data_IF_192607540163
#
_entry.id   IF_192607540163
#
_cell.length_a   1.000
_cell.length_b   1.000
_cell.length_c   1.000
_cell.angle_alpha   90.00
_cell.angle_beta   90.00
_cell.angle_gamma   90.00
#
_symmetry.space_group_name_H-M   'P 1'
#
loop_
_entity.id
_entity.type
_entity.pdbx_description
1 polymer ?
#
# COMPACT_ATOMS: atom_id res chain seq x y z
N UNK A 1 -66.72 -12.96 18.83
CA UNK A 1 -66.02 -12.99 18.54
C UNK A 1 -65.11 -12.31 17.56
N UNK A 2 -64.72 -12.36 17.30
CA UNK A 2 -63.91 -12.21 16.09
C UNK A 2 -62.98 -11.70 15.93
N UNK A 3 -62.21 -11.74 15.25
CA UNK A 3 -60.92 -11.34 15.68
C UNK A 3 -59.98 -11.09 14.35
N UNK A 4 -60.24 -10.33 14.02
CA UNK A 4 -59.25 -9.98 13.18
C UNK A 4 -58.35 -10.36 13.11
N UNK A 5 -57.81 -10.04 12.53
CA UNK A 5 -56.90 -10.25 12.28
C UNK A 5 -56.23 -9.70 10.98
N UNK A 6 -55.43 -8.83 11.56
CA UNK A 6 -54.60 -8.34 10.76
C UNK A 6 -53.93 -8.41 9.66
N UNK A 7 -53.25 -8.31 9.33
CA UNK A 7 -52.74 -8.57 8.62
C UNK A 7 -51.87 -7.96 7.94
N UNK A 8 -51.17 -7.77 8.37
CA UNK A 8 -50.23 -7.33 8.21
C UNK A 8 -49.54 -6.99 6.96
N UNK A 9 -49.14 -7.08 6.24
CA UNK A 9 -48.61 -6.49 5.42
C UNK A 9 -47.72 -6.65 5.23
N UNK A 10 -47.07 -6.37 5.32
CA UNK A 10 -45.94 -6.54 4.85
C UNK A 10 -45.57 -5.59 4.01
N UNK A 11 -44.94 -5.62 3.95
CA UNK A 11 -44.43 -5.03 2.69
C UNK A 11 -43.39 -5.05 2.71
N UNK A 12 -42.49 -5.19 2.58
CA UNK A 12 -41.77 -4.80 1.85
C UNK A 12 -40.71 -4.57 1.21
N UNK A 13 -40.31 -4.18 1.14
CA UNK A 13 -39.72 -3.56 0.67
C UNK A 13 -38.68 -3.72 0.00
N UNK A 14 -38.59 -3.83 -0.12
CA UNK A 14 -37.62 -4.21 -0.71
C UNK A 14 -36.76 -3.01 -1.24
N UNK A 15 -36.60 -2.95 -1.60
CA UNK A 15 -35.47 -2.53 -1.78
C UNK A 15 -34.88 -2.62 -2.70
N UNK A 16 -33.68 -2.73 -3.01
CA UNK A 16 -33.20 -2.90 -3.77
C UNK A 16 -32.03 -2.32 -3.72
N UNK A 17 -31.55 -2.56 -4.21
CA UNK A 17 -30.12 -1.81 -4.18
C UNK A 17 -29.45 -1.89 -5.60
N UNK A 18 -29.60 -1.56 -5.92
CA UNK A 18 -28.79 -2.16 -6.98
C UNK A 18 -27.86 -1.80 -7.12
N UNK A 19 -26.91 -1.69 -7.33
CA UNK A 19 -26.00 -1.87 -7.17
C UNK A 19 -25.73 -1.56 -7.93
N UNK A 20 -24.96 -0.84 -8.82
CA UNK A 20 -23.63 -0.02 -8.84
C UNK A 20 -23.17 -0.66 -9.61
N UNK A 21 -23.21 -1.46 -10.05
CA UNK A 21 -22.39 -1.75 -11.02
C UNK A 21 -21.35 -1.54 -11.09
N UNK A 22 -20.81 -0.77 -10.77
CA UNK A 22 -19.09 -0.31 -11.49
C UNK A 22 -18.65 -1.25 -12.21
N UNK A 23 -18.55 -1.40 -13.22
CA UNK A 23 -17.85 -2.05 -13.58
C UNK A 23 -16.95 -2.14 -13.44
N UNK A 24 -16.15 -2.66 -12.82
CA UNK A 24 -14.81 -2.39 -13.14
C UNK A 24 -13.80 -3.21 -13.56
N UNK A 25 -13.13 -2.55 -13.98
CA UNK A 25 -12.40 -2.86 -14.93
C UNK A 25 -11.86 -4.02 -14.78
N UNK A 26 -11.93 -4.77 -15.65
CA UNK A 26 -11.12 -6.42 -14.95
C UNK A 26 -9.52 -5.71 -14.70
N UNK A 27 -9.23 -6.49 -13.97
CA UNK A 27 -8.12 -6.12 -13.38
C UNK A 27 -7.15 -6.76 -14.23
N UNK A 28 -6.03 -5.87 -14.88
CA UNK A 28 -5.41 -6.31 -16.18
C UNK A 28 -4.34 -6.76 -15.11
N UNK A 29 -3.44 -7.63 -15.84
CA UNK A 29 -2.51 -8.34 -15.03
C UNK A 29 -1.51 -7.09 -14.69
N UNK A 30 -1.71 -5.82 -14.46
CA UNK A 30 -1.25 -4.86 -13.81
C UNK A 30 -1.43 -5.28 -12.25
N UNK A 31 -2.09 -5.67 -11.92
CA UNK A 31 -2.69 -5.63 -10.35
C UNK A 31 -3.70 -5.15 -10.00
N UNK A 32 -3.70 -4.82 -8.76
CA UNK A 32 -4.93 -3.90 -8.09
C UNK A 32 -4.61 -2.75 -7.36
N UNK A 33 -5.42 -1.92 -7.44
CA UNK A 33 -5.10 -0.39 -6.81
C UNK A 33 -6.57 -0.29 -5.90
N UNK A 34 -6.37 0.97 -4.78
CA UNK A 34 -7.51 1.02 -4.07
C UNK A 34 -7.96 -0.13 -2.89
N UNK A 35 -8.92 -0.14 -2.41
CA UNK A 35 -9.42 -0.97 -1.35
C UNK A 35 -9.56 -2.69 -1.70
N UNK A 36 -9.34 -2.94 -3.04
CA UNK A 36 -8.88 -4.19 -3.18
C UNK A 36 -7.07 -4.74 -2.66
N UNK A 37 -6.49 -3.62 -3.32
CA UNK A 37 -5.10 -3.78 -3.14
C UNK A 37 -4.70 -3.89 -1.80
N UNK A 38 -5.65 -2.66 -1.00
CA UNK A 38 -5.31 -2.55 0.22
C UNK A 38 -5.36 -3.92 0.95
N UNK A 39 -6.62 -4.43 0.46
CA UNK A 39 -7.12 -6.06 1.22
C UNK A 39 -6.05 -6.82 1.05
N UNK A 40 -5.59 -7.04 0.16
CA UNK A 40 -4.20 -8.52 -0.70
C UNK A 40 -3.41 -7.58 -0.13
N UNK A 41 -2.57 -6.45 0.17
CA UNK A 41 -1.54 -6.00 1.26
C UNK A 41 -2.16 -6.56 2.74
N UNK A 42 -3.12 -6.23 3.04
CA UNK A 42 -3.35 -6.82 4.39
C UNK A 42 -3.21 -8.04 4.45
N UNK A 43 -3.77 -9.09 3.29
CA UNK A 43 -3.27 -10.33 3.60
C UNK A 43 -1.96 -11.10 3.28
N UNK A 44 -1.54 -10.11 2.49
CA UNK A 44 0.04 -10.46 2.21
C UNK A 44 0.98 -10.65 3.59
N UNK A 45 0.22 -9.17 4.21
CA UNK A 45 1.24 -9.31 5.71
C UNK A 45 0.69 -10.10 6.77
N UNK A 46 -0.61 -11.25 7.30
CA UNK A 46 -1.02 -11.23 8.02
C UNK A 46 -0.10 -12.66 7.10
N UNK A 47 0.21 -13.15 5.87
CA UNK A 47 0.61 -14.57 5.70
C UNK A 47 2.21 -14.82 5.85
N UNK A 48 3.07 -13.58 5.92
CA UNK A 48 4.21 -13.63 6.75
C UNK A 48 4.82 -14.32 8.17
N UNK A 49 3.06 -14.08 8.97
CA UNK A 49 3.41 -14.82 10.21
C UNK A 49 4.65 -15.32 11.13
N UNK A 50 5.51 -13.84 10.82
CA UNK A 50 6.53 -13.53 10.97
C UNK A 50 7.11 -12.60 11.82
N UNK A 51 8.23 -12.17 12.32
CA UNK A 51 8.70 -11.21 12.66
C UNK A 51 8.39 -9.73 11.28
N UNK A 52 8.59 -10.20 10.31
CA UNK A 52 8.23 -9.46 8.95
C UNK A 52 7.30 -9.16 9.10
N UNK A 53 6.01 -9.62 9.74
CA UNK A 53 4.48 -9.04 9.25
C UNK A 53 4.44 -7.86 10.25
N UNK A 54 5.00 -7.29 11.68
CA UNK A 54 5.38 -6.61 12.25
C UNK A 54 5.77 -5.39 11.62
N UNK A 55 6.90 -5.63 11.41
CA UNK A 55 7.89 -4.46 10.44
C UNK A 55 6.88 -3.98 9.33
N UNK A 56 6.57 -4.78 8.34
CA UNK A 56 5.91 -4.46 7.30
C UNK A 56 4.83 -3.86 7.53
N UNK A 57 3.90 -4.30 8.24
CA UNK A 57 2.57 -3.61 9.23
C UNK A 57 2.92 -2.00 9.47
N UNK A 58 4.27 -2.29 10.33
CA UNK A 58 4.49 -0.56 10.86
C UNK A 58 4.97 -0.20 9.74
N UNK A 59 5.89 -0.09 8.83
CA UNK A 59 6.46 0.75 7.88
C UNK A 59 4.80 1.37 6.37
N UNK A 60 4.34 0.28 6.63
CA UNK A 60 3.01 1.14 5.72
C UNK A 60 1.66 1.87 6.60
N UNK A 61 1.72 1.63 8.20
CA UNK A 61 1.05 2.63 8.47
C UNK A 61 1.88 3.99 8.81
N UNK A 62 2.99 3.88 8.72
CA UNK A 62 3.93 4.75 8.35
C UNK A 62 4.02 5.61 7.57
N UNK A 63 3.94 5.06 5.98
CA UNK A 63 4.19 5.57 4.63
C UNK A 63 2.31 6.36 4.64
N UNK A 64 1.34 5.56 5.11
CA UNK A 64 -0.24 6.56 5.12
C UNK A 64 0.01 7.35 6.50
N UNK A 65 0.38 7.40 7.30
CA UNK A 65 0.51 8.37 8.17
C UNK A 65 1.06 9.69 7.63
N UNK A 66 2.26 9.48 7.03
CA UNK A 66 2.67 10.53 6.67
C UNK A 66 2.26 10.95 5.28
N UNK A 67 0.97 10.29 4.60
CA UNK A 67 0.31 10.93 3.45
C UNK A 67 -0.94 10.01 3.42
N UNK A 68 -1.81 10.64 3.85
CA UNK A 68 -3.23 9.92 4.14
C UNK A 68 -3.60 9.76 2.27
N UNK A 69 -3.32 10.36 1.67
CA UNK A 69 -4.20 10.47 0.25
C UNK A 69 -2.51 9.50 -0.80
N UNK A 70 -1.96 8.58 0.32
CA UNK A 70 -1.09 7.62 -0.51
C UNK A 70 -1.67 6.33 -1.25
N UNK A 71 -1.98 6.51 -2.65
CA UNK A 71 -2.58 5.17 -3.19
C UNK A 71 -2.05 3.71 -3.31
N UNK A 72 -2.04 2.68 -2.50
CA UNK A 72 -2.31 1.22 -2.63
C UNK A 72 -2.30 0.41 -3.99
N UNK A 73 -1.20 -0.20 -4.15
CA UNK A 73 -0.97 -0.91 -5.17
C UNK A 73 -0.82 -2.59 -5.13
N UNK A 74 -0.82 -3.11 -6.19
CA UNK A 74 -0.03 -3.96 -5.77
C UNK A 74 0.46 -4.61 -7.50
N UNK A 75 1.52 -4.45 -7.60
CA UNK A 75 1.97 -4.75 -8.77
C UNK A 75 3.03 -5.68 -8.93
N UNK A 76 3.38 -6.04 -10.67
CA UNK A 76 4.76 -6.91 -10.65
C UNK A 76 3.87 -8.90 -10.17
N UNK A 77 2.54 -9.24 -10.65
CA UNK A 77 2.52 -10.05 -10.09
C UNK A 77 3.05 -11.14 -11.27
N UNK A 78 3.62 -11.97 -10.31
CA UNK A 78 3.87 -13.00 -11.37
C UNK A 78 3.58 -14.60 -11.56
N UNK A 79 2.99 -15.07 -12.57
CA UNK A 79 2.35 -16.02 -12.12
C UNK A 79 3.54 -17.81 -11.53
N UNK A 80 4.91 -17.25 -11.51
CA UNK A 80 5.42 -18.26 -11.41
C UNK A 80 5.49 -18.56 -9.37
N UNK A 81 4.56 -17.15 -9.01
CA UNK A 81 5.11 -17.08 -7.42
C UNK A 81 3.54 -16.82 -6.58
N UNK A 82 3.70 -17.28 -5.73
CA UNK A 82 2.40 -17.55 -4.87
C UNK A 82 1.92 -16.21 -4.84
N UNK A 83 2.92 -15.28 -5.09
CA UNK A 83 2.72 -14.01 -4.78
C UNK A 83 2.10 -13.05 -5.83
N UNK A 84 1.02 -12.23 -5.08
CA UNK A 84 -0.04 -11.57 -6.19
C UNK A 84 0.70 -10.08 -6.46
N UNK A 85 2.09 -10.08 -6.63
CA UNK A 85 2.68 -9.03 -6.86
C UNK A 85 3.22 -8.16 -5.52
N UNK A 86 3.72 -6.99 -5.78
CA UNK A 86 4.37 -6.52 -4.49
C UNK A 86 3.65 -5.42 -4.08
N UNK A 87 3.71 -4.91 -2.60
CA UNK A 87 2.48 -3.67 -2.23
C UNK A 87 3.45 -2.44 -2.45
N UNK A 88 2.63 -1.78 -3.25
CA UNK A 88 3.71 -0.39 -4.09
C UNK A 88 2.57 0.99 -3.52
N UNK A 89 3.45 1.91 -3.08
CA UNK A 89 2.47 2.87 -2.72
C UNK A 89 3.27 3.69 -3.53
N UNK A 90 1.78 4.81 -3.61
CA UNK A 90 2.14 5.87 -5.22
C UNK A 90 1.36 7.20 -4.76
N UNK A 91 2.00 8.19 -5.48
CA UNK A 91 1.57 9.45 -5.42
C UNK A 91 1.85 10.36 -6.24
N UNK A 92 1.14 10.44 -7.69
CA UNK A 92 1.74 10.94 -8.38
C UNK A 92 2.98 10.39 -9.35
N UNK A 93 2.82 9.02 -9.53
CA UNK A 93 3.98 8.13 -9.43
C UNK A 93 4.04 7.23 -8.68
N UNK A 94 5.01 6.21 -8.69
CA UNK A 94 5.60 5.50 -7.40
C UNK A 94 6.23 6.15 -6.39
N UNK A 95 6.19 5.75 -5.18
CA UNK A 95 7.15 6.29 -4.00
C UNK A 95 7.62 5.45 -3.69
N UNK A 96 7.22 3.91 -3.21
CA UNK A 96 8.47 3.19 -2.51
C UNK A 96 7.38 1.80 -2.83
N UNK A 97 7.98 0.79 -2.87
CA UNK A 97 7.68 -0.41 -2.48
C UNK A 97 7.84 -1.48 -1.80
N UNK A 98 7.35 -2.04 -0.87
CA UNK A 98 7.81 -3.40 0.24
C UNK A 98 7.60 -4.42 -0.25
N UNK A 99 8.61 -5.13 -0.48
CA UNK A 99 9.20 -5.82 -0.30
C UNK A 99 9.31 -7.03 0.85
N UNK A 100 9.30 -8.44 0.80
CA UNK A 100 9.90 -9.34 1.90
C UNK A 100 10.20 -10.12 1.62
N UNK A 101 12.03 -10.79 1.72
CA UNK A 101 12.63 -11.83 1.92
C UNK A 101 12.61 -12.58 3.16
N UNK A 102 13.05 -13.88 3.13
CA UNK A 102 13.59 -14.09 4.24
C UNK A 102 13.98 -13.72 5.61
N UNK A 103 15.17 -12.65 4.95
CA UNK A 103 16.03 -12.16 6.36
C UNK A 103 16.04 -10.73 6.32
N UNK A 104 15.05 -9.91 5.92
CA UNK A 104 14.83 -8.51 5.65
C UNK A 104 13.67 -8.01 4.98
N UNK A 105 13.25 -7.35 5.06
CA UNK A 105 11.79 -6.50 4.63
C UNK A 105 12.79 -4.92 4.54
N UNK A 106 11.98 -5.06 3.01
CA UNK A 106 12.90 -3.91 1.72
C UNK A 106 11.87 -2.96 1.27
N UNK A 107 12.23 -1.29 1.68
CA UNK A 107 11.69 -0.34 1.14
C UNK A 107 12.25 0.01 0.03
N UNK A 108 11.87 0.53 -0.92
CA UNK A 108 12.31 1.19 -1.96
C UNK A 108 12.13 2.27 -2.53
N UNK A 109 12.53 2.79 -2.66
CA UNK A 109 12.40 4.28 -3.00
C UNK A 109 12.77 4.54 -4.42
N UNK A 110 11.92 4.57 -5.28
CA UNK A 110 11.44 4.19 -6.53
C UNK A 110 12.61 5.89 -7.15
N UNK A 111 12.28 7.05 -6.30
CA UNK A 111 13.47 7.89 -6.77
C UNK A 111 14.50 8.86 -5.68
N UNK A 112 15.14 7.69 -5.11
CA UNK A 112 15.56 7.72 -3.81
C UNK A 112 17.00 8.24 -3.74
N UNK A 113 17.58 8.24 -4.71
CA UNK A 113 18.94 9.04 -5.21
C UNK A 113 18.54 10.46 -5.23
N UNK A 114 17.83 10.98 -5.72
CA UNK A 114 17.19 12.03 -5.86
C UNK A 114 16.71 13.11 -4.49
N UNK A 115 16.66 12.04 -3.54
CA UNK A 115 15.65 12.44 -2.24
C UNK A 115 16.62 12.82 -1.14
N UNK A 116 16.70 14.04 -0.50
CA UNK A 116 17.03 14.38 0.79
C UNK A 116 17.24 13.14 1.78
N UNK A 117 18.46 12.85 2.53
CA UNK A 117 18.44 11.74 3.49
C UNK A 117 19.12 11.78 4.97
N UNK A 118 18.73 12.75 5.39
CA UNK A 118 20.07 13.42 6.61
C UNK A 118 19.99 12.52 7.53
N UNK A 119 19.09 11.90 7.42
CA UNK A 119 19.45 10.59 8.60
C UNK A 119 19.85 9.14 8.77
N UNK A 120 20.41 9.21 6.86
CA UNK A 120 21.12 8.27 6.72
C UNK A 120 20.23 6.85 6.53
N UNK A 121 18.73 6.99 6.40
CA UNK A 121 18.17 5.75 6.42
C UNK A 121 18.71 4.52 5.13
N UNK A 122 18.89 5.29 3.92
CA UNK A 122 19.23 4.21 3.01
C UNK A 122 20.26 3.29 3.18
N UNK A 123 19.99 2.09 3.13
CA UNK A 123 21.62 1.29 3.40
C UNK A 123 21.43 0.63 2.49
N UNK A 124 20.72 0.30 1.84
CA UNK A 124 21.29 -0.86 0.14
C UNK A 124 20.70 0.18 -1.09
N UNK A 125 20.97 -1.12 -1.90
CA UNK A 125 21.04 0.11 -3.40
C UNK A 125 21.55 1.33 -3.45
N UNK A 126 22.65 1.45 -2.85
CA UNK A 126 22.99 2.89 -2.75
C UNK A 126 23.71 3.35 -4.04
N UNK A 127 24.25 2.58 -4.82
CA UNK A 127 24.76 2.77 -6.25
C UNK A 127 23.78 2.77 -7.62
N UNK A 128 22.90 2.69 -6.78
CA UNK A 128 21.73 3.02 -8.34
C UNK A 128 21.64 4.67 -8.04
N UNK A 129 21.25 4.77 -9.78
CA UNK A 129 20.82 5.58 -10.26
C UNK A 129 19.59 6.67 -9.61
N UNK A 130 18.90 5.67 -9.35
CA UNK A 130 17.28 6.44 -9.42
C UNK A 130 16.93 5.65 -7.88
N UNK A 131 16.81 4.78 -7.86
CA UNK A 131 16.70 3.87 -6.91
C UNK A 131 17.25 3.92 -5.18
N UNK A 132 16.70 3.76 -4.17
CA UNK A 132 17.52 3.90 -3.28
C UNK A 132 16.63 2.80 -1.98
N UNK A 133 17.07 1.89 -1.14
CA UNK A 133 16.40 1.22 -0.34
C UNK A 133 16.85 1.15 1.07
N UNK A 134 15.59 1.03 1.77
CA UNK A 134 16.04 0.55 3.27
C UNK A 134 15.98 -1.10 3.83
N UNK A 135 16.47 -1.80 4.04
CA UNK A 135 16.58 -3.20 4.66
C UNK A 135 16.46 -3.00 6.03
N UNK A 136 15.71 -3.60 6.70
CA UNK A 136 15.46 -4.12 7.91
C UNK A 136 15.29 -5.14 8.13
N UNK A 137 15.66 -5.77 9.61
CA UNK A 137 16.62 -6.91 9.48
C UNK A 137 15.86 -7.06 10.72
N UNK A 138 15.69 -8.75 11.19
CA UNK A 138 14.93 -8.73 12.66
C UNK A 138 15.24 -7.90 13.73
N UNK A 139 14.54 -7.41 14.78
CA UNK A 139 15.29 -6.51 15.57
C UNK A 139 15.39 -4.81 15.51
N UNK A 140 15.42 -4.66 14.45
CA UNK A 140 15.54 -3.47 13.86
C UNK A 140 14.70 -2.62 13.57
N UNK A 141 14.82 -1.33 14.11
CA UNK A 141 13.52 -0.33 14.13
C UNK A 141 13.89 1.10 13.15
N UNK A 142 13.02 1.34 12.26
CA UNK A 142 13.36 2.62 11.48
C UNK A 142 12.74 3.86 12.48
N UNK A 143 13.30 5.00 12.05
CA UNK A 143 12.99 6.08 13.39
C UNK A 143 11.68 6.39 12.31
N UNK A 144 10.82 6.36 13.47
CA UNK A 144 9.73 7.00 12.84
C UNK A 144 9.32 8.29 11.86
N UNK A 145 9.80 9.00 12.52
CA UNK A 145 9.44 10.39 12.36
C UNK A 145 10.96 10.86 11.22
N UNK A 146 12.34 10.06 11.20
CA UNK A 146 12.82 10.42 10.01
C UNK A 146 12.05 9.74 8.95
N UNK A 147 11.77 8.55 9.11
CA UNK A 147 11.03 7.80 7.61
C UNK A 147 9.85 8.14 6.93
N UNK A 148 9.04 8.78 8.02
CA UNK A 148 8.12 9.64 7.74
C UNK A 148 8.38 11.09 6.47
N UNK A 149 9.32 11.94 7.17
CA UNK A 149 9.66 12.71 6.58
C UNK A 149 10.33 12.52 5.10
N UNK A 150 11.29 11.11 4.85
CA UNK A 150 11.54 10.81 3.54
C UNK A 150 10.11 10.52 2.53
N UNK A 151 9.16 10.08 3.12
CA UNK A 151 8.05 10.03 1.99
C UNK A 151 7.53 11.04 1.89
N UNK A 152 7.65 11.69 2.72
CA UNK A 152 7.02 13.23 2.55
C UNK A 152 8.07 13.90 1.28
N UNK A 153 8.69 14.09 1.41
CA UNK A 153 9.98 14.39 0.43
C UNK A 153 9.82 13.79 -1.12
N UNK A 154 9.67 12.05 -0.66
CA UNK A 154 9.55 11.40 -2.00
C UNK A 154 8.22 11.76 -2.90
N UNK A 155 7.06 12.15 -2.10
CA UNK A 155 5.67 12.53 -2.40
C UNK A 155 5.69 14.05 -3.16
N UNK A 156 6.80 14.96 -2.65
CA UNK A 156 6.90 16.24 -3.16
C UNK A 156 7.76 16.18 -4.43
N UNK A 157 8.97 15.56 -4.33
CA UNK A 157 9.09 14.99 -5.38
C UNK A 157 8.45 14.78 -6.62
N UNK A 158 7.70 14.02 -6.70
CA UNK A 158 7.04 13.51 -7.37
C UNK A 158 5.82 14.29 -7.82
N UNK A 159 6.00 15.83 -7.11
CA UNK A 159 4.46 16.92 -7.75
C UNK A 159 5.16 17.27 -8.72
N UNK A 160 3.79 17.35 -9.61
CA UNK A 160 4.44 17.96 -10.67
C UNK A 160 4.53 19.70 -10.57
N UNK A 161 4.63 20.15 -9.87
CA UNK A 161 4.62 21.47 -10.17
C UNK A 161 6.30 21.79 -9.74
N UNK A 162 6.25 20.63 -8.99
CA UNK A 162 7.83 20.69 -8.66
C UNK A 162 9.19 20.53 -9.63
N UNK A 163 8.55 19.93 -10.56
CA UNK A 163 9.12 19.90 -11.92
C UNK A 163 9.31 20.82 -12.91
N UNK A 164 8.82 21.51 -12.46
CA UNK A 164 8.50 22.76 -13.78
C UNK A 164 9.29 23.61 -13.81
N UNK A 165 10.05 23.46 -14.60
CA UNK A 165 10.82 24.26 -14.57
C UNK A 165 11.84 24.18 -15.85
#
# INVERSE_FOLDING_TARGET
MSYAKPKAKGTSPTSKPRKSATKSKSPSKAGATGKLASRLIDQRIRDLEDWREDTLARMRALILEADPEMIEERKWRKPSNAMAGVPVWSHNGIVCTGETYTKVVKLTFAQGASLPDPSRLFNSSLEGNTRRAIDIHEGKKVDARAFKTLVKAAVAHNDPSTKKR
#
